data_IF_587770830184
#
_entry.id   IF_587770830184
#
_cell.length_a   1.000
_cell.length_b   1.000
_cell.length_c   1.000
_cell.angle_alpha   90.00
_cell.angle_beta   90.00
_cell.angle_gamma   90.00
#
_symmetry.space_group_name_H-M   'P 1'
#
loop_
_entity.id
_entity.type
_entity.pdbx_description
1 polymer ?
#
# COMPACT_ATOMS: atom_id res chain seq x y z
N UNK A 1 7.82 -31.75 29.94
CA UNK A 1 7.85 -30.54 30.71
C UNK A 1 9.11 -29.36 31.02
N UNK A 2 9.51 -29.45 29.97
CA UNK A 2 10.60 -28.30 29.34
C UNK A 2 9.37 -27.69 28.49
N UNK A 3 8.92 -27.89 27.15
CA UNK A 3 8.19 -27.65 26.55
C UNK A 3 6.97 -26.58 26.96
N UNK A 4 6.41 -26.87 28.73
CA UNK A 4 5.18 -25.75 28.91
C UNK A 4 6.37 -25.00 29.67
N UNK A 5 7.34 -24.89 29.97
CA UNK A 5 8.45 -23.43 30.78
C UNK A 5 8.74 -22.91 29.40
N UNK A 6 8.99 -23.14 27.90
CA UNK A 6 9.27 -22.35 26.93
C UNK A 6 8.30 -21.55 26.61
N UNK A 7 6.54 -22.21 26.51
CA UNK A 7 5.73 -21.56 26.63
C UNK A 7 5.59 -20.51 27.33
N UNK A 8 5.43 -20.86 28.51
CA UNK A 8 5.67 -19.59 29.79
C UNK A 8 6.39 -18.47 29.56
N UNK A 9 7.83 -18.61 29.15
CA UNK A 9 8.62 -17.59 29.14
C UNK A 9 8.30 -16.59 27.15
N UNK A 10 7.97 -17.74 26.42
CA UNK A 10 7.50 -16.62 25.52
C UNK A 10 6.16 -15.71 25.64
N UNK A 11 5.06 -16.14 26.58
CA UNK A 11 3.82 -15.58 26.99
C UNK A 11 4.36 -14.64 27.59
N UNK A 12 5.58 -14.56 28.31
CA UNK A 12 5.98 -13.03 29.33
C UNK A 12 6.49 -12.30 28.85
N UNK A 13 6.97 -12.79 27.78
CA UNK A 13 7.81 -11.81 26.62
C UNK A 13 6.61 -10.91 25.72
N UNK A 14 5.64 -11.93 25.53
CA UNK A 14 4.64 -10.95 24.38
C UNK A 14 3.97 -9.54 25.55
N UNK A 15 3.61 -10.26 26.88
CA UNK A 15 2.85 -9.46 27.77
C UNK A 15 3.43 -8.33 27.80
N UNK A 16 5.07 -7.90 27.89
CA UNK A 16 5.85 -7.00 28.50
C UNK A 16 6.04 -6.11 27.07
N UNK A 17 5.54 -6.56 25.46
CA UNK A 17 5.17 -5.23 24.35
C UNK A 17 3.80 -4.46 24.27
N UNK A 18 4.10 -3.76 24.24
CA UNK A 18 2.79 -2.74 24.02
C UNK A 18 2.18 -3.09 23.09
N UNK A 19 0.43 -2.76 22.84
CA UNK A 19 -0.43 -3.82 22.30
C UNK A 19 -0.51 -2.24 21.23
N UNK A 20 0.04 -3.18 19.82
CA UNK A 20 0.13 -2.13 18.68
C UNK A 20 -1.19 -2.70 18.19
N UNK A 21 -2.53 -1.47 17.79
CA UNK A 21 -3.18 -1.30 17.11
C UNK A 21 -3.42 -0.97 15.86
N UNK A 22 -3.31 -2.70 14.87
CA UNK A 22 -3.27 -2.50 13.21
C UNK A 22 -4.62 -1.99 12.76
N UNK A 23 -5.17 -0.98 12.24
CA UNK A 23 -6.41 -1.27 11.46
C UNK A 23 -5.90 -1.88 9.98
N UNK A 24 -6.52 -2.87 9.93
CA UNK A 24 -6.63 -2.99 8.55
C UNK A 24 -7.24 -3.02 7.62
N UNK A 25 -7.63 -2.48 6.58
CA UNK A 25 -8.59 -1.55 5.52
C UNK A 25 -8.76 -2.69 4.79
N UNK A 26 -9.97 -3.04 4.66
CA UNK A 26 -10.82 -4.45 4.18
C UNK A 26 -11.04 -4.02 2.46
N UNK A 27 -10.32 -3.60 1.72
CA UNK A 27 -10.01 -3.96 0.21
C UNK A 27 -9.50 -4.79 -0.45
N UNK A 28 -9.38 -5.96 0.17
CA UNK A 28 -9.25 -7.47 -0.31
C UNK A 28 -10.58 -8.02 -0.87
N UNK A 29 -10.34 -8.11 -2.52
CA UNK A 29 -11.35 -8.22 -3.07
C UNK A 29 -12.37 -7.83 -4.36
N UNK A 30 -11.30 -6.03 -3.86
CA UNK A 30 -12.31 -5.39 -4.83
C UNK A 30 -11.00 -5.10 -5.89
N UNK A 31 -11.28 -5.10 -7.16
CA UNK A 31 -10.34 -4.66 -8.00
C UNK A 31 -10.09 -3.35 -8.51
N UNK A 32 -8.55 -2.51 -8.00
CA UNK A 32 -8.75 -0.91 -7.91
C UNK A 32 -9.20 -0.62 -8.86
N UNK A 33 -10.03 0.35 -9.25
CA UNK A 33 -10.20 0.97 -10.43
C UNK A 33 -10.57 2.09 -9.85
N UNK A 34 -9.66 3.43 -11.90
CA UNK A 34 -10.22 4.62 -11.27
C UNK A 34 -9.10 5.21 -12.71
N UNK A 35 -9.42 6.55 -12.81
CA UNK A 35 -9.02 6.91 -13.93
C UNK A 35 -7.83 8.13 -13.03
N UNK A 36 -6.85 8.27 -14.28
CA UNK A 36 -5.84 9.64 -13.99
C UNK A 36 -6.39 10.90 -14.11
N UNK A 37 -6.62 11.82 -13.07
CA UNK A 37 -7.11 13.03 -12.73
C UNK A 37 -6.26 14.72 -13.08
N UNK A 38 -4.74 13.61 -12.76
CA UNK A 38 -4.18 14.50 -12.84
C UNK A 38 -2.42 14.37 -12.57
N UNK A 39 -1.33 15.03 -13.16
CA UNK A 39 -0.15 14.68 -13.32
C UNK A 39 0.79 16.26 -13.06
N UNK A 40 1.48 15.47 -11.63
CA UNK A 40 2.56 17.04 -11.53
C UNK A 40 3.68 16.23 -11.15
N UNK A 41 4.65 17.31 -11.27
CA UNK A 41 6.28 16.94 -11.03
C UNK A 41 6.87 18.19 -9.75
N UNK A 42 6.99 17.69 -8.66
CA UNK A 42 7.03 18.79 -7.64
C UNK A 42 8.99 18.00 -7.00
N UNK A 43 9.71 19.05 -6.97
CA UNK A 43 10.93 18.98 -6.66
C UNK A 43 11.28 17.78 -7.21
N UNK A 44 11.05 18.11 -8.40
CA UNK A 44 11.98 17.11 -9.36
C UNK A 44 11.13 15.13 -9.34
N UNK A 45 10.65 15.49 -8.44
CA UNK A 45 9.91 13.88 -8.34
C UNK A 45 8.56 13.99 -9.00
N UNK A 46 8.21 13.01 -9.79
CA UNK A 46 6.80 12.89 -10.49
C UNK A 46 5.93 12.31 -10.07
N UNK A 47 4.28 12.69 -10.25
CA UNK A 47 3.66 12.11 -9.74
C UNK A 47 2.21 11.61 -10.47
N UNK A 48 1.09 10.52 -10.37
CA UNK A 48 0.17 10.82 -10.81
C UNK A 48 -1.07 10.86 -10.14
N UNK A 49 -2.02 11.46 -10.26
CA UNK A 49 -3.53 11.59 -9.45
C UNK A 49 -4.19 10.36 -10.18
N UNK A 50 -4.93 9.45 -9.70
CA UNK A 50 -6.18 8.28 -9.52
C UNK A 50 -6.89 8.88 -9.15
N UNK A 51 -8.17 9.12 -9.74
CA UNK A 51 -9.16 9.40 -8.24
C UNK A 51 -9.56 7.70 -8.49
N UNK A 52 -10.19 7.40 -7.24
CA UNK A 52 -10.73 8.39 -5.81
C UNK A 52 -9.52 7.98 -4.70
N UNK A 53 -7.88 7.32 -5.42
CA UNK A 53 -7.07 6.79 -4.40
C UNK A 53 -6.01 7.76 -4.12
N UNK A 54 -5.71 9.19 -4.87
CA UNK A 54 -4.90 10.13 -4.44
C UNK A 54 -3.79 10.05 -5.41
N UNK A 55 -2.67 10.85 -5.05
CA UNK A 55 -1.04 10.94 -5.98
C UNK A 55 -0.11 10.07 -5.08
N UNK A 56 0.27 8.97 -6.50
CA UNK A 56 1.21 7.71 -6.40
C UNK A 56 2.09 8.85 -6.95
N UNK A 57 3.49 8.10 -6.56
CA UNK A 57 4.70 8.56 -6.86
C UNK A 57 4.91 7.57 -8.12
N UNK A 58 5.58 7.82 -9.22
CA UNK A 58 6.41 6.97 -10.40
C UNK A 58 7.82 7.89 -11.10
N UNK A 59 7.62 6.76 -11.81
CA UNK A 59 9.66 7.17 -12.58
C UNK A 59 9.00 8.11 -13.84
N UNK A 60 9.87 8.94 -14.37
CA UNK A 60 9.74 9.93 -15.07
C UNK A 60 9.15 8.67 -16.51
N UNK A 61 9.97 7.69 -16.63
CA UNK A 61 9.58 7.05 -17.69
C UNK A 61 7.81 6.68 -17.62
N UNK A 62 7.61 6.48 -16.68
CA UNK A 62 6.08 5.97 -16.42
C UNK A 62 5.10 7.18 -16.42
N UNK A 63 5.59 8.11 -16.10
CA UNK A 63 4.72 9.59 -15.83
C UNK A 63 4.70 10.03 -17.46
N UNK A 64 5.66 10.12 -18.52
CA UNK A 64 5.33 10.32 -19.32
C UNK A 64 4.98 9.45 -20.50
N UNK A 65 4.55 8.33 -20.01
CA UNK A 65 3.68 6.78 -20.34
C UNK A 65 2.22 7.35 -20.21
N UNK A 66 1.69 7.81 -19.14
CA UNK A 66 0.65 7.98 -18.64
C UNK A 66 -0.02 8.96 -19.03
N UNK A 67 -1.38 8.83 -19.72
CA UNK A 67 -2.34 10.17 -20.06
C UNK A 67 -3.30 10.66 -18.96
N UNK A 68 -3.69 11.75 -18.98
CA UNK A 68 -4.93 12.18 -18.47
C UNK A 68 -6.19 11.28 -18.79
N UNK A 69 -7.44 10.60 -18.35
CA UNK A 69 -8.10 9.70 -18.89
C UNK A 69 -7.90 8.34 -18.84
N UNK A 70 -6.66 8.17 -18.85
CA UNK A 70 -6.48 6.63 -18.85
C UNK A 70 -6.75 5.63 -17.65
N UNK A 71 -6.89 4.49 -17.55
CA UNK A 71 -7.58 3.85 -16.95
C UNK A 71 -6.43 3.13 -15.97
N UNK A 72 -6.41 3.14 -14.61
CA UNK A 72 -5.16 3.07 -13.38
C UNK A 72 -4.93 1.83 -14.03
N UNK A 73 -3.23 2.11 -14.03
CA UNK A 73 -2.57 0.99 -14.78
C UNK A 73 -2.38 -0.24 -13.44
N UNK A 74 -1.87 -1.69 -14.34
CA UNK A 74 -2.23 -2.64 -13.49
C UNK A 74 -1.10 -2.58 -12.39
N UNK A 75 -0.07 -2.67 -12.77
CA UNK A 75 1.52 -2.04 -11.94
C UNK A 75 0.97 -0.84 -10.38
N UNK A 76 -0.19 -0.25 -10.78
CA UNK A 76 -0.43 0.21 -9.34
C UNK A 76 -1.45 -0.34 -8.84
N UNK A 77 -2.06 -1.22 -9.26
CA UNK A 77 -3.21 -2.38 -8.42
C UNK A 77 -2.38 -3.17 -7.35
N UNK A 78 -1.66 -2.98 -7.18
CA UNK A 78 -0.95 -3.77 -6.04
C UNK A 78 -0.59 -5.20 -6.65
N UNK A 79 0.06 -5.92 -5.78
CA UNK A 79 0.26 -7.38 -6.26
C UNK A 79 -0.72 -8.60 -5.85
N UNK A 80 -1.23 -9.19 -6.67
CA UNK A 80 -2.27 -10.33 -6.79
C UNK A 80 -1.21 -11.44 -6.09
N UNK A 81 -2.41 -11.80 -4.48
CA UNK A 81 -1.15 -12.83 -4.42
C UNK A 81 -1.59 -14.36 -4.67
#
# INVERSE_FOLDING_TARGET
>A
MLKIRDLSHEVDELKTKEPIIIYQVDNAGIEMFGKVTAKDVIDGHYYVEVSPYGKFLVTSEQFHEIEIGQEMPEWLKGRKE
#
